data_IF_573238309795
#
_entry.id   IF_573238309795
#
_cell.length_a   1.000
_cell.length_b   1.000
_cell.length_c   1.000
_cell.angle_alpha   90.00
_cell.angle_beta   90.00
_cell.angle_gamma   90.00
#
_symmetry.space_group_name_H-M   'P 1'
#
loop_
_entity.id
_entity.type
_entity.pdbx_description
1 polymer ?
#
# COMPACT_ATOMS: atom_id res chain seq x y z
N UNK A 1 -0.82 -7.84 -22.89
CA UNK A 1 -0.91 -8.28 -22.02
C UNK A 1 0.09 -8.33 -21.73
N UNK A 2 0.64 -7.40 -20.45
CA UNK A 2 1.79 -7.75 -19.16
C UNK A 2 2.05 -8.76 -18.53
N UNK A 3 2.32 -9.82 -18.49
CA UNK A 3 2.57 -11.04 -17.40
C UNK A 3 3.95 -10.48 -17.01
N UNK A 4 4.38 -10.74 -15.56
CA UNK A 4 5.66 -10.45 -15.33
C UNK A 4 6.28 -12.24 -15.28
N UNK A 5 7.29 -12.60 -15.85
CA UNK A 5 8.13 -13.57 -16.09
C UNK A 5 9.31 -13.73 -15.09
N UNK A 6 9.25 -14.50 -14.27
CA UNK A 6 10.00 -15.00 -12.92
C UNK A 6 10.89 -15.87 -13.35
N UNK A 7 11.87 -15.63 -12.05
CA UNK A 7 13.11 -17.21 -12.14
C UNK A 7 14.02 -16.88 -13.52
N UNK A 8 14.25 -15.51 -14.16
CA UNK A 8 14.57 -15.60 -15.39
C UNK A 8 15.95 -16.59 -15.85
N UNK A 9 16.45 -17.25 -16.31
CA UNK A 9 17.59 -17.99 -16.78
C UNK A 9 17.52 -17.84 -18.29
N UNK A 10 19.57 -18.45 -18.19
CA UNK A 10 19.53 -18.43 -19.78
C UNK A 10 18.51 -19.37 -20.90
N UNK A 11 18.63 -20.72 -19.89
CA UNK A 11 17.66 -21.69 -20.65
C UNK A 11 16.21 -21.27 -20.82
N UNK A 12 15.66 -20.12 -19.85
CA UNK A 12 14.59 -20.04 -19.83
C UNK A 12 14.08 -18.78 -20.85
N UNK A 13 15.47 -17.95 -20.97
CA UNK A 13 14.78 -16.80 -22.31
C UNK A 13 15.45 -17.63 -23.71
N UNK A 14 16.18 -18.33 -23.70
CA UNK A 14 15.84 -19.44 -24.84
C UNK A 14 14.90 -20.22 -25.71
N UNK A 15 14.04 -20.57 -24.61
CA UNK A 15 12.77 -21.29 -24.82
C UNK A 15 11.46 -19.89 -24.95
N UNK A 16 11.07 -18.95 -24.07
CA UNK A 16 11.13 -17.61 -24.45
C UNK A 16 11.06 -17.66 -26.23
N UNK A 17 12.22 -17.26 -26.50
CA UNK A 17 12.23 -17.17 -27.52
C UNK A 17 11.68 -18.03 -28.96
N UNK A 18 11.79 -19.23 -28.54
CA UNK A 18 10.90 -20.59 -29.99
C UNK A 18 9.35 -20.57 -29.65
N UNK A 19 9.07 -19.78 -27.81
CA UNK A 19 7.67 -19.93 -27.93
C UNK A 19 7.14 -18.78 -28.45
N UNK A 20 7.85 -17.16 -28.79
CA UNK A 20 7.45 -16.36 -29.58
C UNK A 20 7.66 -16.15 -30.85
N UNK A 21 8.75 -16.92 -31.46
CA UNK A 21 8.81 -17.70 -33.11
C UNK A 21 7.42 -18.30 -33.55
N UNK A 22 7.17 -19.51 -32.47
CA UNK A 22 6.16 -20.53 -32.93
C UNK A 22 5.29 -19.55 -32.63
N UNK A 23 4.80 -18.33 -32.22
CA UNK A 23 3.59 -17.57 -32.06
C UNK A 23 2.53 -18.61 -31.04
N UNK A 24 3.30 -18.91 -30.47
CA UNK A 24 2.59 -19.94 -29.31
C UNK A 24 1.72 -18.88 -28.10
N UNK A 25 0.17 -18.56 -27.86
CA UNK A 25 -0.14 -18.00 -27.33
C UNK A 25 0.11 -18.43 -25.45
N UNK A 26 0.38 -17.37 -24.80
CA UNK A 26 0.56 -16.27 -23.70
C UNK A 26 -0.12 -17.31 -22.47
N UNK A 27 -1.04 -17.98 -23.23
CA UNK A 27 -2.13 -19.14 -21.91
C UNK A 27 -1.53 -20.50 -22.57
N UNK A 28 -0.88 -20.55 -23.10
CA UNK A 28 -0.13 -22.24 -23.29
C UNK A 28 1.04 -22.17 -22.89
N UNK A 29 1.78 -20.82 -22.40
CA UNK A 29 3.25 -20.89 -21.69
C UNK A 29 2.95 -21.75 -20.29
N UNK A 30 4.47 -21.95 -20.00
CA UNK A 30 4.56 -22.74 -18.44
C UNK A 30 3.97 -21.72 -17.31
N UNK A 31 2.97 -22.33 -16.88
CA UNK A 31 2.43 -21.50 -15.65
C UNK A 31 3.14 -21.01 -14.84
N UNK A 32 3.86 -21.75 -14.39
CA UNK A 32 4.83 -21.69 -12.93
C UNK A 32 5.62 -20.63 -13.78
N UNK A 33 5.71 -19.80 -14.74
CA UNK A 33 6.61 -18.97 -15.16
C UNK A 33 6.66 -17.80 -14.74
N UNK A 34 5.08 -17.61 -14.52
CA UNK A 34 4.37 -16.13 -14.26
C UNK A 34 3.82 -16.09 -12.59
N UNK A 35 4.27 -17.27 -12.02
CA UNK A 35 3.93 -17.65 -10.46
C UNK A 35 5.50 -16.52 -9.89
N UNK A 36 4.64 -15.51 -8.55
CA UNK A 36 5.60 -14.06 -8.31
C UNK A 36 5.32 -14.84 -6.88
N UNK A 37 6.07 -15.03 -6.36
CA UNK A 37 6.36 -15.59 -4.83
C UNK A 37 6.03 -14.23 -4.14
N UNK A 38 5.26 -14.02 -2.64
CA UNK A 38 5.40 -13.11 -1.72
C UNK A 38 6.77 -12.64 -0.81
N UNK A 39 7.46 -13.64 -0.91
CA UNK A 39 8.80 -14.26 -0.09
C UNK A 39 8.86 -13.39 1.40
N UNK A 40 7.63 -13.65 2.06
CA UNK A 40 7.61 -13.48 3.24
C UNK A 40 8.15 -14.14 4.20
N UNK A 41 8.90 -13.67 4.59
CA UNK A 41 10.01 -14.46 5.97
C UNK A 41 10.15 -14.18 7.16
N UNK A 42 9.09 -13.34 7.59
CA UNK A 42 8.61 -13.07 8.91
C UNK A 42 7.47 -11.92 9.45
N UNK A 43 6.43 -12.49 9.66
CA UNK A 43 5.30 -12.12 9.93
C UNK A 43 4.90 -11.40 11.49
N UNK A 44 4.65 -10.60 11.38
CA UNK A 44 4.07 -10.08 12.74
C UNK A 44 2.88 -9.11 12.65
N UNK A 45 2.19 -8.00 13.57
CA UNK A 45 1.19 -7.52 13.32
C UNK A 45 0.38 -7.82 12.40
N UNK A 46 0.63 -6.90 11.01
CA UNK A 46 0.59 -6.44 10.04
C UNK A 46 0.23 -7.97 9.06
N UNK A 47 1.33 -8.79 8.92
CA UNK A 47 1.25 -9.86 7.88
C UNK A 47 0.81 -11.11 8.80
N UNK A 48 0.66 -11.11 10.43
CA UNK A 48 0.04 -12.31 10.85
C UNK A 48 -1.64 -11.46 11.31
N UNK A 49 -2.31 -10.65 10.35
CA UNK A 49 -3.57 -10.68 11.36
C UNK A 49 -4.12 -11.59 10.75
N UNK A 50 -5.40 -11.77 11.61
CA UNK A 50 -6.59 -12.61 11.28
C UNK A 50 -7.97 -11.72 10.67
N UNK A 51 -7.88 -10.55 10.65
CA UNK A 51 -9.23 -9.95 10.35
C UNK A 51 -9.77 -10.26 9.31
N UNK A 52 -11.24 -10.98 9.16
CA UNK A 52 -11.94 -10.73 8.11
C UNK A 52 -12.38 -9.97 7.44
N UNK A 53 -13.01 -10.03 6.38
CA UNK A 53 -13.43 -8.52 5.58
C UNK A 53 -14.36 -7.83 6.29
N UNK A 54 -14.43 -6.49 6.60
CA UNK A 54 -15.68 -5.99 7.23
C UNK A 54 -15.40 -6.39 8.32
N UNK A 55 -14.61 -6.50 9.43
CA UNK A 55 -14.68 -6.55 10.88
C UNK A 55 -14.00 -5.28 11.35
N UNK A 56 -12.52 -4.67 10.83
CA UNK A 56 -12.38 -3.15 11.34
C UNK A 56 -13.66 -2.34 10.93
N UNK A 57 -14.11 -2.20 9.52
CA UNK A 57 -15.09 -1.54 9.17
C UNK A 57 -16.42 -1.56 10.19
N UNK A 58 -16.89 -2.59 10.31
CA UNK A 58 -18.05 -2.89 11.67
C UNK A 58 -17.28 -1.84 12.92
N UNK A 59 -16.32 -2.37 13.13
CA UNK A 59 -15.82 -1.68 14.59
C UNK A 59 -15.46 0.58 14.39
N UNK A 60 -15.21 0.49 13.17
CA UNK A 60 -14.79 2.08 12.48
C UNK A 60 -16.51 2.71 12.61
N UNK A 61 -17.55 1.75 12.21
CA UNK A 61 -19.07 2.30 12.16
C UNK A 61 -19.45 2.60 12.88
N UNK A 62 -19.47 1.86 14.06
CA UNK A 62 -20.29 1.55 15.39
C UNK A 62 -18.96 2.81 16.58
N UNK A 63 -18.08 3.11 16.38
CA UNK A 63 -17.69 3.97 16.85
C UNK A 63 -17.75 5.60 16.57
N UNK A 64 -18.06 5.46 15.06
CA UNK A 64 -18.32 7.12 14.71
C UNK A 64 -17.14 7.48 13.70
N UNK A 65 -17.63 8.18 12.65
CA UNK A 65 -16.27 8.89 11.97
C UNK A 65 -15.16 9.62 12.56
N UNK A 66 -15.51 10.58 12.95
CA UNK A 66 -14.86 11.43 14.06
C UNK A 66 -13.98 11.03 15.27
N UNK A 67 -14.50 9.85 15.55
CA UNK A 67 -13.84 8.95 16.93
C UNK A 67 -12.63 8.01 16.21
N UNK A 68 -12.80 7.67 15.05
CA UNK A 68 -12.11 6.51 14.33
C UNK A 68 -10.98 7.25 14.13
N UNK A 69 -11.22 8.80 13.04
CA UNK A 69 -10.21 9.79 13.52
C UNK A 69 -9.06 10.23 14.18
N UNK A 70 -9.95 9.80 15.43
CA UNK A 70 -9.26 10.30 16.67
C UNK A 70 -8.23 8.98 16.89
N UNK A 71 -8.41 7.93 16.87
CA UNK A 71 -8.19 6.55 17.20
C UNK A 71 -7.00 6.64 16.06
N UNK A 72 -7.35 7.03 14.71
CA UNK A 72 -5.85 7.10 14.09
C UNK A 72 -4.48 7.74 14.39
N UNK A 73 -5.40 9.09 15.11
CA UNK A 73 -4.37 10.37 15.73
C UNK A 73 -3.92 9.85 16.82
N UNK A 74 -4.51 9.16 17.75
CA UNK A 74 -3.81 8.63 19.15
C UNK A 74 -2.73 7.46 18.66
N UNK A 75 -2.73 6.64 17.94
CA UNK A 75 -2.12 5.12 17.44
C UNK A 75 -0.50 5.99 17.17
N UNK A 76 -0.53 7.22 16.68
CA UNK A 76 0.37 7.66 16.56
C UNK A 76 1.38 7.19 14.99
N UNK A 77 0.19 6.51 14.24
CA UNK A 77 0.78 6.05 12.80
C UNK A 77 1.07 7.33 11.99
N UNK A 78 2.42 6.67 11.56
CA UNK A 78 2.98 7.53 10.44
C UNK A 78 3.03 6.79 8.84
N UNK A 79 3.13 7.70 7.61
CA UNK A 79 2.75 6.92 6.23
C UNK A 79 4.03 6.31 6.20
N UNK A 80 4.12 5.17 5.93
CA UNK A 80 4.88 4.08 5.53
C UNK A 80 5.58 4.10 3.99
N UNK A 81 5.15 5.09 3.15
CA UNK A 81 5.65 5.85 1.70
C UNK A 81 6.83 6.46 1.80
N UNK A 82 7.56 6.65 2.68
CA UNK A 82 9.10 7.01 2.94
C UNK A 82 8.89 8.33 3.78
N UNK A 83 8.00 9.31 3.76
CA UNK A 83 8.39 10.79 4.64
C UNK A 83 7.74 10.84 5.74
N UNK A 84 7.23 9.84 6.19
CA UNK A 84 6.54 9.54 7.87
C UNK A 84 5.84 10.39 8.64
N UNK A 85 5.03 11.29 7.48
CA UNK A 85 3.98 12.29 8.00
C UNK A 85 2.64 11.91 9.08
N UNK A 86 2.71 12.25 10.02
CA UNK A 86 1.40 11.78 11.16
C UNK A 86 0.45 11.62 10.17
N UNK A 87 -0.30 10.46 10.09
CA UNK A 87 -1.27 9.92 9.05
C UNK A 87 -2.71 10.95 9.65
N UNK A 88 -2.92 10.71 10.90
CA UNK A 88 -4.55 11.19 11.65
C UNK A 88 -4.17 12.54 11.28
N UNK A 89 -3.06 13.27 11.50
CA UNK A 89 -3.23 14.66 11.17
C UNK A 89 -3.39 15.13 9.30
N UNK A 90 -3.35 13.94 8.70
CA UNK A 90 -2.89 14.35 6.92
C UNK A 90 -4.58 13.93 6.97
N UNK A 91 -5.20 13.04 7.95
CA UNK A 91 -6.96 13.03 7.58
C UNK A 91 -7.47 14.35 8.14
N UNK A 92 -7.25 14.68 9.11
CA UNK A 92 -7.82 15.43 10.40
C UNK A 92 -7.73 17.07 9.13
N UNK A 93 -6.42 16.79 8.67
CA UNK A 93 -6.48 18.37 7.30
C UNK A 93 -7.22 18.38 6.09
N UNK A 94 -7.07 16.60 5.82
CA UNK A 94 -8.13 16.48 4.82
C UNK A 94 -9.68 16.56 4.99
N UNK A 95 -9.97 15.58 5.93
CA UNK A 95 -11.42 16.13 6.88
C UNK A 95 -12.15 17.80 6.92
N UNK A 96 -11.00 18.50 7.39
CA UNK A 96 -11.82 19.70 7.87
C UNK A 96 -11.28 20.92 6.88
N UNK A 97 -10.91 20.34 5.40
CA UNK A 97 -10.83 21.17 3.96
C UNK A 97 -11.96 21.05 3.71
N UNK A 98 -12.57 22.72 3.29
CA UNK A 98 -13.79 23.06 2.26
C UNK A 98 -13.41 22.46 0.64
N UNK A 99 -14.43 21.81 0.74
CA UNK A 99 -14.96 20.97 -0.94
C UNK A 99 -16.15 20.52 -1.45
N UNK A 100 -16.55 20.25 -2.87
CA UNK A 100 -17.52 19.62 -2.49
C UNK A 100 -17.64 18.40 -2.73
N UNK A 101 -16.66 17.95 -2.75
CA UNK A 101 -15.64 16.22 -2.41
C UNK A 101 -14.89 16.04 -1.57
N UNK A 102 -14.28 14.79 -1.42
CA UNK A 102 -13.27 14.31 -0.90
C UNK A 102 -12.81 12.93 -1.07
N UNK A 103 -11.54 13.05 -1.66
CA UNK A 103 -11.14 11.87 -2.49
C UNK A 103 -9.92 11.01 -1.17
N UNK A 104 -9.88 9.52 -1.48
CA UNK A 104 -8.93 8.92 -0.60
C UNK A 104 -8.16 8.43 -1.56
N UNK A 105 -7.02 8.34 -1.57
CA UNK A 105 -5.72 8.19 -3.32
C UNK A 105 -5.24 6.90 -1.93
N UNK A 106 -4.78 5.81 -2.80
CA UNK A 106 -3.87 4.85 -2.29
C UNK A 106 -2.50 4.94 -3.42
N UNK A 107 -1.73 5.38 -2.63
CA UNK A 107 -0.31 5.46 -3.44
C UNK A 107 0.34 4.28 -3.79
N UNK A 108 -0.17 3.33 -4.65
CA UNK A 108 0.16 1.83 -5.10
C UNK A 108 1.97 2.28 -6.03
N UNK A 109 2.47 2.93 -6.21
CA UNK A 109 3.53 3.43 -6.66
C UNK A 109 4.81 3.12 -6.54
N UNK A 110 5.19 1.77 -6.20
CA UNK A 110 6.36 1.01 -5.30
C UNK A 110 7.58 1.39 -6.24
N UNK A 111 7.72 2.74 -6.35
CA UNK A 111 9.28 2.89 -7.42
C UNK A 111 10.51 2.70 -6.90
N UNK A 112 10.55 3.02 -5.57
CA UNK A 112 11.80 3.05 -4.81
C UNK A 112 12.82 1.64 -5.21
N UNK A 113 13.75 1.98 -6.13
CA UNK A 113 14.52 0.86 -5.95
C UNK A 113 14.88 -0.78 -5.12
N UNK A 114 14.33 -1.42 -5.17
CA UNK A 114 14.85 -2.56 -3.59
C UNK A 114 13.45 -2.64 -2.69
N UNK A 115 12.61 -1.74 -3.14
CA UNK A 115 11.53 -2.30 -2.24
C UNK A 115 10.39 -2.80 -3.27
N UNK A 116 9.85 -3.46 -2.24
CA UNK A 116 8.59 -4.89 -2.58
C UNK A 116 7.64 -5.12 -2.24
N UNK A 117 7.28 -4.43 -1.12
CA UNK A 117 6.35 -4.99 0.20
C UNK A 117 5.22 -4.65 -0.19
N UNK A 118 4.74 -3.26 -1.22
CA UNK A 118 3.38 -3.37 -1.80
C UNK A 118 2.66 -4.15 -2.26
N UNK A 119 3.56 -4.74 -3.15
CA UNK A 119 2.80 -5.44 -3.77
C UNK A 119 2.58 -6.83 -3.65
N UNK A 120 3.10 -7.15 -2.40
CA UNK A 120 3.04 -8.49 -1.32
C UNK A 120 1.57 -8.04 -0.30
N UNK A 121 1.35 -6.82 -0.17
CA UNK A 121 0.28 -6.78 0.52
C UNK A 121 -0.97 -6.63 -0.63
N UNK A 122 -0.45 -6.03 -1.57
CA UNK A 122 -1.68 -5.99 -2.53
C UNK A 122 -1.81 -7.83 -3.64
N UNK A 123 -1.06 -8.39 -3.75
CA UNK A 123 -1.16 -9.65 -3.63
C UNK A 123 -1.96 -10.54 -2.61
N UNK A 124 -1.37 -10.64 -1.28
CA UNK A 124 -1.84 -11.34 -0.67
C UNK A 124 -3.10 -11.22 0.10
N UNK A 125 -2.88 -9.45 0.68
CA UNK A 125 -3.87 -8.40 1.75
C UNK A 125 -4.51 -7.55 1.16
N UNK A 126 -5.26 -7.51 -0.10
CA UNK A 126 -5.69 -6.64 -0.98
C UNK A 126 -7.13 -6.04 0.23
N UNK A 127 -7.80 -7.42 0.66
CA UNK A 127 -8.86 -6.73 1.52
C UNK A 127 -8.38 -5.85 2.56
N UNK A 128 -7.46 -5.83 3.06
CA UNK A 128 -6.92 -5.25 4.12
C UNK A 128 -6.65 -4.03 4.35
N UNK A 129 -6.15 -3.51 2.52
CA UNK A 129 -5.69 -2.69 2.45
C UNK A 129 -7.12 -1.51 1.76
N UNK A 130 -8.12 -2.38 0.74
CA UNK A 130 -9.14 -1.88 0.57
C UNK A 130 -10.37 -1.21 1.62
N UNK A 131 -10.07 -2.23 2.73
CA UNK A 131 -10.59 -1.70 4.58
C UNK A 131 -10.25 -0.56 4.57
N UNK A 132 -9.42 -0.21 5.05
CA UNK A 132 -8.14 0.68 5.42
C UNK A 132 -9.22 2.24 4.08
N UNK A 133 -8.75 1.82 3.17
CA UNK A 133 -9.33 2.89 2.15
C UNK A 133 -10.81 3.41 2.83
N UNK A 134 -11.96 2.00 2.70
CA UNK A 134 -12.94 2.45 2.84
C UNK A 134 -13.36 3.39 4.39
N UNK A 135 -12.66 2.75 5.32
CA UNK A 135 -12.15 3.40 6.55
C UNK A 135 -11.88 4.36 6.79
N UNK A 136 -10.54 5.03 5.52
CA UNK A 136 -10.67 6.17 5.61
C UNK A 136 -11.59 7.35 4.80
N UNK A 137 -11.65 6.41 4.11
CA UNK A 137 -13.45 7.05 3.04
C UNK A 137 -14.13 7.52 4.22
N UNK A 138 -14.63 6.42 5.32
CA UNK A 138 -15.79 7.17 6.00
C UNK A 138 -15.23 8.36 6.89
N UNK A 139 -13.73 8.35 7.69
CA UNK A 139 -13.24 9.13 8.39
C UNK A 139 -13.35 10.90 8.25
N UNK A 140 -13.03 10.61 6.79
CA UNK A 140 -12.49 12.05 6.25
C UNK A 140 -14.03 12.70 5.30
N UNK A 141 -14.86 11.55 5.52
CA UNK A 141 -16.28 12.12 4.46
C UNK A 141 -15.87 11.79 3.22
N UNK A 142 -15.11 11.01 3.03
CA UNK A 142 -15.24 11.02 1.15
C UNK A 142 -16.06 9.72 0.44
N UNK A 143 -16.18 9.88 -0.77
CA UNK A 143 -16.95 9.15 -1.46
C UNK A 143 -16.26 8.44 -2.67
N UNK A 144 -15.27 8.78 -2.59
CA UNK A 144 -14.49 7.93 -3.63
C UNK A 144 -13.10 7.64 -2.99
N UNK A 145 -12.46 6.60 -3.48
CA UNK A 145 -11.30 5.70 -3.21
C UNK A 145 -10.86 5.80 -5.00
N UNK A 146 -9.22 6.08 -4.95
CA UNK A 146 -8.46 5.37 -6.15
C UNK A 146 -7.02 4.73 -5.90
N UNK A 147 -7.04 3.65 -6.32
CA UNK A 147 -5.81 3.10 -6.10
C UNK A 147 -5.14 3.12 -7.40
N UNK A 148 -3.57 4.22 -7.24
CA UNK A 148 -2.80 4.25 -8.03
C UNK A 148 -1.98 2.94 -8.11
N UNK A 149 -2.27 2.05 -9.26
CA UNK A 149 -1.07 0.84 -9.00
C UNK A 149 -0.21 0.97 -10.02
N UNK A 150 0.88 0.89 -9.89
CA UNK A 150 2.08 1.15 -11.06
C UNK A 150 1.61 0.33 -12.18
N UNK A 151 2.70 0.88 -12.85
CA UNK A 151 2.37 0.26 -14.23
C UNK A 151 3.08 -1.25 -14.71
N UNK A 152 3.72 -1.44 -13.36
CA UNK A 152 5.19 -3.00 -14.08
C UNK A 152 4.02 -4.07 -13.03
N UNK A 153 3.21 -3.36 -12.17
CA UNK A 153 2.18 -4.27 -11.33
C UNK A 153 0.68 -4.55 -11.89
N UNK A 154 0.86 -3.99 -13.18
CA UNK A 154 -0.41 -4.72 -14.13
C UNK A 154 -0.97 -6.29 -14.02
N UNK A 155 0.02 -7.11 -13.69
CA UNK A 155 -0.18 -8.69 -13.11
C UNK A 155 -1.19 -8.55 -12.32
N UNK A 156 -2.00 -8.24 -11.25
CA UNK A 156 -2.41 -8.10 -10.14
C UNK A 156 -3.60 -7.29 -10.21
N UNK A 157 -3.96 -6.78 -11.20
CA UNK A 157 -4.80 -5.59 -11.98
C UNK A 157 -6.45 -6.62 -11.57
N UNK A 158 -6.39 -8.11 -12.39
CA UNK A 158 -7.94 -8.94 -12.65
C UNK A 158 -7.62 -9.13 -11.06
N UNK A 159 -6.71 -10.03 -10.17
CA UNK A 159 -7.15 -10.47 -8.78
C UNK A 159 -8.01 -9.03 -8.01
N UNK A 160 -7.44 -7.97 -7.49
CA UNK A 160 -7.75 -6.46 -7.21
C UNK A 160 -9.13 -6.53 -7.54
N UNK A 161 -9.08 -6.36 -9.18
CA UNK A 161 -10.66 -6.09 -9.41
C UNK A 161 -11.78 -6.64 -9.08
N UNK A 162 -11.29 -8.31 -9.29
CA UNK A 162 -12.22 -9.64 -8.14
C UNK A 162 -12.24 -9.16 -6.81
N UNK A 163 -11.24 -8.46 -6.11
CA UNK A 163 -11.44 -8.02 -4.70
C UNK A 163 -12.40 -6.94 -4.62
N UNK A 164 -12.30 -5.98 -5.59
CA UNK A 164 -13.01 -4.81 -5.41
C UNK A 164 -15.14 -5.56 -5.46
N UNK A 165 -14.72 -6.64 -6.79
CA UNK A 165 -16.19 -7.10 -7.17
C UNK A 165 -17.05 -7.60 -5.95
N UNK A 166 -15.74 -8.52 -5.41
CA UNK A 166 -16.68 -9.36 -3.86
C UNK A 166 -16.83 -8.43 -2.91
N UNK A 167 -16.33 -7.51 -2.56
CA UNK A 167 -16.03 -6.52 -1.53
C UNK A 167 -17.57 -5.61 -1.69
N UNK A 168 -17.80 -5.25 -3.45
CA UNK A 168 -19.31 -4.70 -3.32
C UNK A 168 -20.48 -5.85 -3.09
N UNK A 169 -20.47 -6.78 -3.74
CA UNK A 169 -21.27 -7.53 -3.41
C UNK A 169 -21.95 -8.37 -1.67
N UNK A 170 -20.52 -7.87 -1.09
CA UNK A 170 -20.70 -7.94 0.49
C UNK A 170 -21.34 -6.48 1.07
N UNK A 171 -21.41 -6.07 0.43
CA UNK A 171 -22.01 -4.33 0.82
C UNK A 171 -21.06 -3.64 1.74
N UNK A 172 -19.39 -4.19 1.33
CA UNK A 172 -18.24 -3.20 1.52
C UNK A 172 -17.92 -2.07 0.95
N UNK A 173 -18.66 -2.00 -0.41
CA UNK A 173 -17.91 -0.82 -1.02
C UNK A 173 -19.61 -0.62 -1.89
N UNK A 174 -19.65 0.28 -2.16
CA UNK A 174 -20.43 1.35 -3.30
C UNK A 174 -21.21 2.03 -1.92
N UNK A 175 -23.04 1.94 -2.43
CA UNK A 175 -24.47 2.69 -1.12
C UNK A 175 -24.64 1.86 -0.17
N UNK A 176 -24.93 2.98 0.75
CA UNK A 176 -25.09 2.34 2.06
C UNK A 176 -24.17 1.11 2.96
N UNK A 177 -23.03 1.60 3.07
CA UNK A 177 -22.08 0.38 2.94
C UNK A 177 -22.62 -0.02 4.29
N UNK A 178 -22.65 -1.60 4.67
CA UNK A 178 -23.42 -2.40 5.89
C UNK A 178 -24.46 -1.69 6.41
N UNK A 179 -25.32 -1.12 5.55
CA UNK A 179 -26.65 -0.56 6.00
C UNK A 179 -26.67 0.92 6.25
N UNK A 180 -25.36 1.34 6.72
CA UNK A 180 -25.18 2.82 7.00
C UNK A 180 -25.61 3.95 5.86
N UNK A 181 -26.94 4.41 6.27
CA UNK A 181 -27.56 5.41 5.58
C UNK A 181 -26.36 6.81 5.31
N UNK A 182 -26.00 7.03 4.01
CA UNK A 182 -25.57 8.35 3.60
C UNK A 182 -24.03 8.38 3.83
N UNK A 183 -23.64 6.97 4.02
CA UNK A 183 -21.98 6.56 3.98
C UNK A 183 -22.22 5.50 2.45
N UNK A 184 -21.87 6.18 1.42
CA UNK A 184 -21.07 5.93 0.31
C UNK A 184 -19.36 5.87 -0.08
N UNK A 185 -19.23 4.64 -0.46
CA UNK A 185 -17.89 4.77 -0.87
C UNK A 185 -17.16 4.02 -1.94
N UNK A 186 -16.82 4.00 -3.11
CA UNK A 186 -16.21 2.87 -3.87
C UNK A 186 -15.03 3.36 -4.17
N UNK A 187 -14.05 1.96 -4.79
CA UNK A 187 -12.91 2.41 -5.07
C UNK A 187 -12.61 1.99 -6.66
N UNK A 188 -12.12 2.70 -7.20
CA UNK A 188 -11.63 2.45 -8.91
C UNK A 188 -9.94 2.69 -8.69
N UNK A 189 -9.57 1.39 -9.72
CA UNK A 189 -8.08 1.23 -9.62
C UNK A 189 -7.98 1.76 -11.55
N UNK A 190 -6.86 2.58 -10.66
CA UNK A 190 -5.81 3.21 -12.03
C UNK A 190 -4.33 2.97 -12.00
N UNK A 191 -4.06 2.43 -13.53
CA UNK A 191 -2.79 2.09 -13.84
C UNK A 191 -1.62 3.39 -14.72
N UNK A 192 -0.75 3.65 -13.79
CA UNK A 192 0.27 3.86 -13.57
C UNK A 192 1.41 3.79 -15.04
N UNK A 193 1.79 4.66 -15.49
CA UNK A 193 2.23 4.52 -16.71
C UNK A 193 4.31 3.65 -16.74
N UNK A 194 4.30 3.28 -15.56
CA UNK A 194 5.79 3.36 -14.79
C UNK A 194 6.63 4.07 -14.57
N UNK A 195 6.56 5.45 -14.06
CA UNK A 195 7.42 6.41 -13.86
C UNK A 195 7.38 6.78 -12.41
N UNK A 196 8.56 6.65 -11.98
CA UNK A 196 9.14 6.54 -11.12
C UNK A 196 8.71 7.82 -10.47
N UNK A 197 8.75 9.25 -11.02
CA UNK A 197 8.15 10.53 -9.68
C UNK A 197 6.58 10.09 -9.52
N UNK A 198 6.04 9.71 -10.48
CA UNK A 198 4.69 9.20 -10.02
C UNK A 198 4.35 8.44 -8.15
N UNK A 199 5.43 8.24 -7.66
CA UNK A 199 5.24 8.24 -6.58
C UNK A 199 5.25 9.35 -5.17
N UNK A 200 5.77 10.56 -5.70
CA UNK A 200 5.53 11.64 -5.30
C UNK A 200 3.95 12.38 -4.99
N UNK A 201 2.91 12.06 -4.05
CA UNK A 201 1.62 12.61 -4.19
C UNK A 201 1.28 13.46 -5.27
N UNK A 202 1.71 14.51 -5.49
CA UNK A 202 1.53 15.71 -6.64
C UNK A 202 1.57 15.18 -7.65
N UNK A 203 2.80 14.20 -7.96
CA UNK A 203 2.86 14.03 -9.60
C UNK A 203 1.53 13.24 -9.51
N UNK A 204 1.51 11.85 -8.89
CA UNK A 204 0.84 11.24 -8.84
C UNK A 204 -0.94 11.53 -9.37
N UNK A 205 -1.13 12.56 -8.46
CA UNK A 205 -2.25 13.25 -9.02
C UNK A 205 -2.35 13.84 -10.34
N UNK A 206 -1.52 14.39 -10.39
CA UNK A 206 -1.49 15.23 -12.05
C UNK A 206 -1.66 14.13 -13.25
N UNK A 207 -1.20 12.71 -12.88
CA UNK A 207 -1.32 11.75 -13.70
C UNK A 207 -2.46 11.28 -13.38
N UNK A 208 -3.31 10.76 -12.60
CA UNK A 208 -5.05 10.70 -12.00
C UNK A 208 -5.43 11.49 -13.16
N UNK A 209 -5.11 13.06 -13.18
CA UNK A 209 -6.01 13.89 -14.09
C UNK A 209 -5.50 13.48 -15.47
N UNK A 210 -5.08 12.63 -15.81
CA UNK A 210 -4.16 12.84 -17.66
C UNK A 210 -3.26 13.34 -17.71
N UNK A 211 -2.27 13.97 -16.94
CA UNK A 211 -1.33 15.10 -17.30
C UNK A 211 -0.25 14.74 -17.19
N UNK A 212 0.78 14.50 -17.19
CA UNK A 212 2.46 14.59 -17.59
C UNK A 212 2.33 14.76 -15.99
N UNK A 213 2.88 13.56 -15.08
CA UNK A 213 3.77 13.02 -13.48
C UNK A 213 4.21 14.69 -13.66
N UNK A 214 4.23 15.43 -12.86
CA UNK A 214 5.34 16.28 -12.37
C UNK A 214 4.48 17.20 -10.93
N UNK A 215 5.44 17.39 -10.08
CA UNK A 215 5.56 17.74 -8.85
C UNK A 215 4.46 18.82 -8.88
N UNK A 216 3.66 19.05 -7.91
CA UNK A 216 3.07 20.76 -8.01
C UNK A 216 3.94 21.20 -6.87
N UNK A 217 3.93 22.59 -7.59
CA UNK A 217 4.55 23.85 -6.40
C UNK A 217 3.55 23.80 -4.97
N UNK A 218 4.63 23.54 -3.69
CA UNK A 218 3.42 23.47 -2.31
C UNK A 218 3.49 24.75 -1.72
N UNK A 219 3.10 25.05 -1.03
CA UNK A 219 1.25 25.33 -0.92
C UNK A 219 0.71 25.90 -2.40
N UNK A 220 -0.33 24.93 -2.54
CA UNK A 220 -1.72 24.24 -1.56
C UNK A 220 -0.95 22.84 -1.45
N UNK A 221 -1.74 22.23 -0.39
CA UNK A 221 -1.28 20.92 -0.40
C UNK A 221 -2.31 19.98 -0.72
N UNK A 222 -2.04 18.63 -1.26
CA UNK A 222 -3.09 17.95 -1.85
C UNK A 222 -4.40 17.47 -0.17
N UNK A 223 -4.46 17.55 0.49
CA UNK A 223 -5.12 17.72 1.59
C UNK A 223 -5.95 18.80 1.22
N UNK A 224 -5.50 19.81 0.95
CA UNK A 224 -7.01 20.72 0.86
C UNK A 224 -7.02 21.17 -1.17
N UNK A 225 -6.07 21.31 -1.87
CA UNK A 225 -6.21 21.25 -3.39
C UNK A 225 -5.43 20.19 -3.88
N UNK A 226 -5.81 18.76 -4.12
CA UNK A 226 -5.55 17.49 -4.75
C UNK A 226 -6.14 17.05 -5.97
N UNK A 227 -6.78 16.17 -6.21
CA UNK A 227 -7.52 15.08 -7.08
C UNK A 227 -8.67 16.23 -7.55
N UNK A 228 -8.65 16.41 -8.85
CA UNK A 228 -9.47 17.60 -9.34
C UNK A 228 -10.07 18.66 -8.79
N UNK A 229 -8.59 19.53 -8.11
CA UNK A 229 -9.19 20.79 -6.80
C UNK A 229 -9.38 20.66 -6.02
N UNK A 230 -9.97 19.09 -5.13
CA UNK A 230 -10.62 18.78 -4.32
C UNK A 230 -10.01 18.40 -3.10
N UNK A 231 -10.11 18.35 -1.98
CA UNK A 231 -9.68 17.98 -0.70
C UNK A 231 -9.33 16.30 -1.06
N UNK A 232 -7.83 16.40 -1.13
CA UNK A 232 -7.50 14.52 -1.40
C UNK A 232 -6.45 14.24 -0.54
N UNK A 233 -6.45 13.18 0.21
CA UNK A 233 -5.40 12.31 1.31
C UNK A 233 -5.16 11.00 0.01
N UNK A 234 -3.95 11.17 0.29
CA UNK A 234 -2.64 10.17 -0.15
C UNK A 234 -1.58 9.35 0.61
N UNK A 235 -2.23 7.95 0.99
CA UNK A 235 -1.54 7.67 1.64
C UNK A 235 -0.59 6.20 0.88
N UNK A 236 0.41 5.36 1.37
CA UNK A 236 0.99 3.93 0.86
C UNK A 236 0.29 2.98 1.25
N UNK A 237 0.07 2.35 0.54
CA UNK A 237 -0.57 0.93 0.80
C UNK A 237 -0.05 0.00 2.35
N UNK A 238 0.77 0.17 2.75
CA UNK A 238 1.23 -0.13 3.79
C UNK A 238 0.66 0.99 5.46
N UNK A 239 0.51 1.87 5.14
CA UNK A 239 -0.46 2.71 5.62
C UNK A 239 -1.83 2.76 5.62
N UNK A 240 -2.20 2.18 4.61
CA UNK A 240 -3.71 2.24 4.97
C UNK A 240 -4.29 0.54 5.64
N UNK A 241 -3.58 -0.09 5.06
CA UNK A 241 -3.49 -2.13 5.92
C UNK A 241 -3.15 -1.31 7.00
N UNK A 242 -2.27 -0.58 7.71
CA UNK A 242 -2.20 -0.52 9.43
C UNK A 242 -3.51 0.11 9.95
N UNK A 243 -3.86 1.18 9.36
CA UNK A 243 -5.04 2.04 9.59
C UNK A 243 -6.22 1.17 9.66
N UNK A 244 -6.24 0.08 9.55
CA UNK A 244 -7.50 -0.91 9.67
C UNK A 244 -7.26 -1.72 10.88
N UNK A 245 -5.98 -2.44 11.03
CA UNK A 245 -5.82 -2.55 12.26
C UNK A 245 -5.62 -1.67 13.24
N UNK A 246 -5.42 -0.42 13.55
CA UNK A 246 -5.82 0.67 14.38
C UNK A 246 -7.32 1.02 14.68
N UNK A 247 -7.76 1.01 13.78
CA UNK A 247 -9.05 1.34 13.35
C UNK A 247 -10.37 -0.11 14.13
N UNK A 248 -9.46 -1.20 13.98
CA UNK A 248 -9.78 -2.46 15.00
C UNK A 248 -9.48 -2.64 16.17
N UNK A 249 -8.47 -2.36 16.62
CA UNK A 249 -7.89 -2.46 17.88
C UNK A 249 -7.91 -1.35 19.37
N UNK A 250 -7.96 -0.19 18.17
CA UNK A 250 -7.64 1.13 19.06
C UNK A 250 -6.21 1.65 18.94
N UNK A 251 -6.60 3.46 19.04
CA UNK A 251 -5.06 3.83 18.87
C UNK A 251 -4.16 3.60 19.63
N UNK A 252 -4.69 3.65 21.20
CA UNK A 252 -3.38 3.25 22.37
C UNK A 252 -2.92 1.66 22.28
N UNK A 253 -3.61 0.86 21.71
CA UNK A 253 -3.26 -0.60 21.43
C UNK A 253 -2.35 -0.27 20.96
N UNK A 254 -2.30 0.46 19.32
CA UNK A 254 -1.26 0.46 17.99
C UNK A 254 0.15 1.07 18.86
N UNK A 255 0.09 2.37 19.43
CA UNK A 255 0.81 3.28 20.05
C UNK A 255 1.93 2.57 20.69
N UNK A 256 1.05 1.30 21.95
CA UNK A 256 2.02 0.67 23.09
C UNK A 256 2.98 -0.22 22.23
N UNK A 257 2.55 -0.17 21.19
CA UNK A 257 4.08 -1.21 19.87
C UNK A 257 4.94 -0.52 19.12
N UNK A 258 6.28 -0.66 18.94
CA UNK A 258 7.27 -0.01 18.75
C UNK A 258 7.98 0.84 19.47
N UNK A 259 8.31 1.82 19.26
CA UNK A 259 9.15 2.98 19.95
C UNK A 259 7.94 4.43 20.18
N UNK A 260 8.39 5.85 21.27
CA UNK A 260 7.88 6.66 21.51
C UNK A 260 7.77 7.46 19.92
N UNK A 261 8.62 7.13 19.59
CA UNK A 261 8.80 8.31 18.20
C UNK A 261 7.90 7.33 16.91
N UNK A 262 7.98 6.07 16.63
CA UNK A 262 7.17 5.49 15.81
C UNK A 262 6.88 4.16 15.93
N UNK A 263 5.42 4.55 16.06
CA UNK A 263 4.61 3.17 16.56
C UNK A 263 4.44 2.41 15.86
N UNK A 264 3.83 1.35 16.13
CA UNK A 264 3.66 0.23 15.31
C UNK A 264 5.02 -0.87 14.49
N UNK A 265 4.25 -1.40 13.80
CA UNK A 265 5.37 -2.33 12.89
C UNK A 265 5.80 -1.45 11.07
N UNK A 266 6.67 -2.12 11.26
CA UNK A 266 7.27 -1.78 9.46
C UNK A 266 7.72 -3.07 8.59
N UNK A 267 7.12 -2.98 7.50
CA UNK A 267 7.54 -4.08 6.91
C UNK A 267 8.96 -3.58 6.00
N UNK A 268 10.10 -4.51 5.68
CA UNK A 268 11.31 -4.22 5.37
C UNK A 268 11.52 -5.04 4.66
N UNK A 269 11.73 -4.77 3.33
CA UNK A 269 12.26 -5.43 1.88
C UNK A 269 13.78 -5.42 2.32
N UNK A 270 14.15 -7.06 2.30
CA UNK A 270 15.35 -6.82 1.88
C UNK A 270 15.93 -8.23 1.12
N UNK A 271 17.32 -7.55 0.27
CA UNK A 271 17.68 -8.03 -0.37
C UNK A 271 19.30 -7.86 -0.53
N UNK A 272 20.21 -8.52 -1.49
CA UNK A 272 21.48 -8.07 -1.07
C UNK A 272 22.46 -9.90 -0.86
N UNK A 273 23.19 -9.74 -0.79
CA UNK A 273 24.14 -10.74 -0.08
C UNK A 273 23.73 -11.07 1.24
N UNK A 274 22.40 -12.32 1.22
CA UNK A 274 21.70 -12.70 2.28
C UNK A 274 20.64 -14.03 1.87
N UNK A 275 21.21 -15.24 2.65
CA UNK A 275 20.64 -16.68 2.66
C UNK A 275 19.49 -16.51 2.49
N UNK A 276 18.38 -15.27 3.02
CA UNK A 276 16.70 -15.30 3.10
C UNK A 276 16.50 -14.03 2.68
N UNK A 277 16.36 -13.62 1.72
CA UNK A 277 16.04 -12.23 1.12
C UNK A 277 14.38 -11.91 1.33
N UNK A 278 13.85 -11.21 1.65
CA UNK A 278 12.12 -10.96 1.26
C UNK A 278 11.70 -10.17 2.30
N UNK A 279 10.69 -10.40 2.11
CA UNK A 279 9.90 -9.33 3.12
C UNK A 279 9.55 -9.80 5.01
N UNK A 280 10.26 -8.54 5.80
CA UNK A 280 9.85 -9.18 6.99
C UNK A 280 9.40 -7.95 7.74
N UNK A 281 8.74 -8.14 8.78
CA UNK A 281 8.30 -7.03 9.55
C UNK A 281 8.32 -7.25 10.79
N UNK A 282 8.72 -5.80 11.52
CA UNK A 282 9.17 -5.43 13.06
C UNK A 282 8.48 -4.39 13.26
N UNK A 283 8.24 -4.50 14.69
CA UNK A 283 7.83 -3.77 15.74
C UNK A 283 9.44 -2.46 15.26
N UNK A 284 8.93 -1.32 15.33
CA UNK A 284 10.31 -0.31 14.99
C UNK A 284 10.76 -0.06 16.36
N UNK A 285 12.50 -0.19 15.87
CA UNK A 285 13.34 -0.06 17.56
C UNK A 285 14.16 -1.55 17.23
N UNK A 286 13.57 -1.89 16.22
CA UNK A 286 15.12 -3.34 15.84
C UNK A 286 16.23 -2.97 15.29
N UNK A 287 17.15 -3.61 16.03
CA UNK A 287 18.59 -3.21 15.45
C UNK A 287 18.86 -4.26 14.01
N UNK A 288 19.90 -3.44 13.16
CA UNK A 288 20.89 -3.52 12.45
C UNK A 288 21.13 -4.93 12.55
N UNK A 289 21.45 -5.38 13.33
CA UNK A 289 22.64 -6.43 13.39
C UNK A 289 21.66 -7.43 13.48
N UNK A 290 20.26 -7.61 14.65
CA UNK A 290 19.61 -8.58 14.33
C UNK A 290 18.96 -8.69 13.09
N UNK A 291 18.25 -7.44 12.33
CA UNK A 291 17.79 -8.26 10.82
C UNK A 291 18.83 -8.91 10.17
N UNK A 292 20.19 -8.26 10.31
CA UNK A 292 21.15 -9.05 9.35
C UNK A 292 21.46 -10.33 9.79
N UNK A 293 21.42 -10.82 11.06
CA UNK A 293 20.97 -11.99 11.53
C UNK A 293 20.19 -13.01 10.92
N UNK A 294 18.86 -12.62 10.84
CA UNK A 294 17.64 -13.04 10.38
C UNK A 294 17.30 -12.93 9.26
N UNK A 295 18.09 -12.31 8.48
CA UNK A 295 18.17 -12.65 6.80
C UNK A 295 19.50 -13.30 6.40
N UNK A 296 20.33 -14.36 7.36
CA UNK A 296 21.36 -14.52 7.34
C UNK A 296 22.07 -13.91 6.01
N UNK A 297 22.78 -12.78 6.59
CA UNK A 297 23.81 -11.98 6.10
C UNK A 297 25.07 -12.72 5.90
N UNK A 298 26.00 -12.78 4.70
CA UNK A 298 27.19 -12.95 4.71
C UNK A 298 28.32 -12.52 6.37
N UNK A 299 28.94 -13.10 6.73
CA UNK A 299 30.22 -12.90 7.81
C UNK A 299 31.00 -11.86 7.47
N UNK A 300 31.09 -11.61 5.57
CA UNK A 300 31.79 -10.21 5.64
C UNK A 300 30.82 -9.55 4.67
N UNK A 301 29.99 -9.13 5.21
CA UNK A 301 29.03 -8.16 4.91
C UNK A 301 29.99 -6.75 5.32
N UNK A 302 30.35 -5.47 4.37
CA UNK A 302 30.87 -4.33 4.76
C UNK A 302 29.98 -3.10 4.64
N UNK A 303 28.90 -3.57 4.70
CA UNK A 303 27.41 -2.11 4.00
C UNK A 303 26.38 -2.48 3.97
N UNK A 304 25.69 -1.59 4.72
CA UNK A 304 24.20 -2.08 4.51
C UNK A 304 23.62 -0.66 3.92
N UNK A 305 22.73 -0.99 3.00
CA UNK A 305 22.25 0.23 2.63
C UNK A 305 20.69 0.26 2.98
N UNK A 306 20.26 1.47 3.54
CA UNK A 306 18.74 1.54 4.17
C UNK A 306 17.96 2.81 3.20
N UNK A 307 16.55 2.75 3.07
CA UNK A 307 15.92 3.30 2.53
C UNK A 307 16.37 3.17 1.09
N UNK A 308 16.96 2.66 0.22
CA UNK A 308 16.40 2.66 -0.68
C UNK A 308 18.15 3.64 -1.27
N UNK A 309 18.39 3.83 -2.84
CA UNK A 309 19.32 4.30 -3.19
C UNK A 309 20.17 6.01 -2.67
N UNK A 310 19.09 6.03 -2.75
CA UNK A 310 19.74 7.45 -1.75
C UNK A 310 19.20 7.88 -0.09
N UNK A 311 19.07 6.69 0.02
CA UNK A 311 19.24 6.53 1.60
C UNK A 311 20.47 6.76 2.36
N UNK A 312 21.07 6.14 3.87
CA UNK A 312 21.96 5.84 4.10
C UNK A 312 22.93 4.39 4.19
N UNK A 313 23.84 4.57 3.59
CA UNK A 313 24.85 2.93 4.11
C UNK A 313 25.61 3.56 5.06
N UNK A 314 25.22 2.30 5.83
CA UNK A 314 25.99 1.86 7.44
C UNK A 314 26.92 0.47 7.11
#
# INVERSE_FOLDING_TARGET
NYRAVTRMTAQRVAEMVELIRGETPLAQWPQEWFAVADNIRRKDLLLGNTLVPGEALEVALARGAAATLEEVRRSGLRGRGGAGFATGQKWQACRDAPGAMHYVVCNADEGEPGTFKDRVLLSAYADLVFEGMTIAGYAIGAAQGLLYLRGEYRYLLEALEQTLQRRRNQGLLGVEIMGVKGFDFDIEIHLGAGAYICGEESALIESLEGKAGRPRIRPPFPVTHGYLGQPTTVNNVETLAAACLVARHGGAWYAAIGTAKSAGTKLLSISGDCQRPGIYEYPFGIGVAQLLADCGAASSTQAVQVSGPSGVCL
#
